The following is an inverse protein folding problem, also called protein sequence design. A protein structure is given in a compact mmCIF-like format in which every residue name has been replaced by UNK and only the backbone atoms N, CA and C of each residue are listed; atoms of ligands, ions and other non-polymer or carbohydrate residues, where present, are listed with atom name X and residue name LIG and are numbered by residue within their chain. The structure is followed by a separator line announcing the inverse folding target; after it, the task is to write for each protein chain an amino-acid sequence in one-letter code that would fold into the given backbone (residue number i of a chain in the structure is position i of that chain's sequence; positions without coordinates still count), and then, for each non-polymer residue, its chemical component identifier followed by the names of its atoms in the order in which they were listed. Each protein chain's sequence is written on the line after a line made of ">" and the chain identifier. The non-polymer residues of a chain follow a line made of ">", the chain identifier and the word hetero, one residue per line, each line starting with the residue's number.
data_IF_834088755985
#
_entry.id   IF_834088755985
#
_cell.length_a   1.000
_cell.length_b   1.000
_cell.length_c   1.000
_cell.angle_alpha   90.00
_cell.angle_beta   90.00
_cell.angle_gamma   90.00
#
_symmetry.space_group_name_H-M   'P 1'
#
loop_
_entity.id
_entity.type
_entity.pdbx_description
1 polymer ?
#
# COMPACT_ATOMS: atom_id res chain seq x y z
N UNK A 1 -20.09 16.12 -1.88
CA UNK A 1 -20.04 16.30 -3.54
C UNK A 1 -18.34 17.00 -3.92
N UNK A 2 -18.27 17.46 -2.95
CA UNK A 2 -16.10 17.92 -3.16
C UNK A 2 -15.03 16.81 -3.39
N UNK A 3 -15.70 15.48 -3.27
CA UNK A 3 -14.73 14.25 -3.13
C UNK A 3 -14.44 13.87 -4.39
N UNK A 4 -15.38 14.11 -5.40
CA UNK A 4 -15.07 13.65 -6.44
C UNK A 4 -14.41 14.71 -8.06
N UNK A 5 -13.59 15.92 -7.18
CA UNK A 5 -12.52 16.85 -7.91
C UNK A 5 -11.23 15.90 -7.65
N UNK A 6 -10.86 15.73 -5.94
CA UNK A 6 -9.71 15.42 -5.89
C UNK A 6 -9.36 13.88 -6.25
N UNK A 7 -8.42 13.09 -7.72
CA UNK A 7 -8.48 12.07 -7.65
C UNK A 7 -6.91 11.73 -7.61
N UNK A 8 -6.64 10.52 -7.30
CA UNK A 8 -5.23 9.78 -7.02
C UNK A 8 -5.14 8.51 -7.80
N UNK A 9 -4.51 7.96 -7.89
CA UNK A 9 -3.74 6.95 -9.06
C UNK A 9 -2.71 6.57 -8.53
N UNK A 10 -2.37 5.41 -8.07
CA UNK A 10 -1.22 4.44 -8.16
C UNK A 10 -0.77 3.82 -9.43
N UNK A 11 -0.06 3.63 -10.23
CA UNK A 11 0.42 2.96 -11.77
C UNK A 11 0.90 1.82 -11.15
N UNK A 12 0.89 1.27 -12.40
CA UNK A 12 1.35 -0.42 -12.45
C UNK A 12 0.17 -1.31 -11.75
N UNK A 13 0.22 -2.68 -12.47
CA UNK A 13 -0.65 -4.03 -11.74
C UNK A 13 -0.47 -4.43 -10.97
N UNK A 14 -0.88 -4.07 -9.60
CA UNK A 14 -1.12 -5.10 -8.55
C UNK A 14 -1.47 -6.63 -8.61
N UNK A 15 -2.10 -6.87 -9.45
CA UNK A 15 -2.88 -8.37 -9.51
C UNK A 15 -1.69 -8.78 -10.88
N UNK A 16 -0.80 -10.17 -10.21
CA UNK A 16 -0.40 -10.86 -10.92
C UNK A 16 -0.60 -11.61 -11.95
N UNK A 17 -0.50 -11.26 -13.49
CA UNK A 17 -1.02 -12.10 -14.80
C UNK A 17 -0.12 -13.46 -14.44
N UNK A 18 -0.42 -14.09 -15.53
CA UNK A 18 0.48 -15.66 -15.64
C UNK A 18 1.45 -15.29 -16.42
N UNK A 19 1.49 -13.94 -17.77
CA UNK A 19 2.62 -13.73 -18.53
C UNK A 19 3.48 -12.53 -18.20
N UNK A 20 2.53 -11.55 -18.20
CA UNK A 20 3.36 -10.01 -18.48
C UNK A 20 2.24 -9.32 -17.33
N UNK A 21 2.73 -8.33 -16.85
CA UNK A 21 2.93 -7.60 -15.59
C UNK A 21 3.19 -5.79 -16.18
N UNK A 22 2.08 -4.92 -16.57
CA UNK A 22 2.73 -3.95 -16.71
C UNK A 22 3.21 -2.74 -15.23
N UNK A 23 4.73 -2.38 -15.63
CA UNK A 23 4.95 -1.13 -14.71
C UNK A 23 4.93 -0.14 -14.89
N UNK A 24 4.46 0.45 -13.88
CA UNK A 24 4.04 2.26 -13.48
C UNK A 24 5.08 2.87 -13.28
N UNK A 25 5.00 3.89 -13.00
CA UNK A 25 6.07 5.16 -12.61
C UNK A 25 5.49 6.16 -11.68
N UNK A 26 4.63 6.31 -10.44
CA UNK A 26 4.34 6.41 -9.27
C UNK A 26 3.45 6.63 -9.27
N UNK A 27 3.01 7.62 -8.36
CA UNK A 27 1.81 8.19 -8.05
C UNK A 27 1.03 9.71 -9.12
N UNK A 28 0.26 9.75 -9.22
CA UNK A 28 -0.51 10.77 -9.65
C UNK A 28 -1.90 10.86 -9.25
N UNK A 29 -1.44 12.59 -9.36
CA UNK A 29 -3.05 13.16 -8.91
C UNK A 29 -3.60 13.96 -9.66
N UNK A 30 -5.05 14.28 -9.81
CA UNK A 30 -5.86 15.07 -10.67
C UNK A 30 -6.36 16.25 -9.81
N UNK A 31 -6.85 17.15 -10.11
CA UNK A 31 -7.39 18.44 -8.96
C UNK A 31 -8.24 19.11 -9.78
N UNK A 32 -9.08 18.19 -10.80
CA UNK A 32 -9.88 18.97 -11.95
C UNK A 32 -10.64 17.72 -12.75
N UNK A 33 -11.49 16.92 -11.40
CA UNK A 33 -12.15 15.84 -11.84
C UNK A 33 -11.43 14.68 -12.52
N UNK A 34 -10.04 14.62 -12.92
CA UNK A 34 -9.74 13.62 -13.95
C UNK A 34 -9.24 14.17 -14.83
N UNK A 35 -9.41 15.44 -15.73
CA UNK A 35 -8.81 15.56 -16.79
C UNK A 35 -7.89 16.22 -17.04
N UNK A 36 -6.90 16.49 -16.28
CA UNK A 36 -5.40 16.37 -16.15
C UNK A 36 -4.88 15.93 -15.07
N UNK A 37 -3.23 14.90 -15.19
CA UNK A 37 -3.07 14.49 -14.36
C UNK A 37 -1.27 15.20 -14.21
N UNK A 38 -1.26 15.08 -12.65
CA UNK A 38 0.59 15.53 -12.68
C UNK A 38 1.13 13.99 -11.61
N UNK A 39 1.91 13.87 -11.84
CA UNK A 39 3.10 13.02 -11.63
C UNK A 39 3.39 13.22 -9.72
N UNK A 40 2.83 13.06 -9.31
CA UNK A 40 3.80 13.23 -7.37
C UNK A 40 4.36 12.23 -6.88
N UNK A 41 4.89 11.80 -7.17
CA UNK A 41 5.96 11.17 -6.87
C UNK A 41 6.18 9.36 -6.77
N UNK A 42 7.13 8.69 -6.50
CA UNK A 42 7.29 7.68 -6.31
C UNK A 42 7.84 6.85 -7.33
N UNK A 43 8.25 7.62 -8.57
CA UNK A 43 8.44 7.12 -9.80
C UNK A 43 9.34 5.73 -10.23
N UNK A 44 9.61 5.01 -9.16
CA UNK A 44 10.58 3.98 -9.07
C UNK A 44 9.95 2.66 -8.52
N UNK A 45 8.54 3.50 -8.21
CA UNK A 45 7.72 2.19 -7.30
C UNK A 45 7.14 0.67 -8.27
N UNK A 46 7.30 0.88 -9.37
CA UNK A 46 6.68 -0.42 -10.18
C UNK A 46 5.47 -0.58 -10.03
N UNK A 47 5.05 -0.97 -8.86
CA UNK A 47 3.64 -1.21 -8.85
C UNK A 47 2.74 -0.40 -7.61
N UNK A 48 1.82 0.23 -7.55
CA UNK A 48 1.59 0.71 -6.16
C UNK A 48 -0.18 -0.23 -6.31
N UNK A 49 -0.17 -0.93 -4.82
CA UNK A 49 -1.07 -1.81 -4.44
C UNK A 49 -2.15 -0.71 -3.85
N UNK A 50 -2.20 -0.04 -3.48
CA UNK A 50 -3.26 0.61 -2.70
C UNK A 50 -2.77 2.14 -2.23
N UNK A 51 -4.09 3.14 -2.32
CA UNK A 51 -3.81 4.25 -1.53
C UNK A 51 -4.81 4.78 -1.04
N UNK A 52 -4.31 5.46 0.35
CA UNK A 52 -5.53 5.73 1.44
C UNK A 52 -4.82 7.34 1.61
N UNK A 53 -6.51 8.07 1.88
CA UNK A 53 -6.22 9.43 1.85
C UNK A 53 -6.89 9.97 3.29
N UNK A 54 -6.43 10.38 3.88
CA UNK A 54 -6.97 10.83 4.94
C UNK A 54 -8.59 11.51 4.84
N UNK A 55 -9.84 11.15 5.65
CA UNK A 55 -10.77 11.55 5.48
C UNK A 55 -11.21 13.06 5.89
N UNK A 56 -10.42 13.76 6.32
CA UNK A 56 -10.54 15.29 6.80
C UNK A 56 -9.42 16.16 6.36
N UNK A 57 -8.22 15.29 5.62
CA UNK A 57 -7.23 16.10 5.51
C UNK A 57 -6.87 15.69 3.93
N UNK A 58 -6.72 16.30 2.98
CA UNK A 58 -6.69 15.53 1.27
C UNK A 58 -5.00 15.76 1.17
N UNK A 59 -4.50 16.11 1.92
CA UNK A 59 -2.89 15.92 1.77
C UNK A 59 -1.91 15.22 2.85
N UNK A 60 -2.25 14.32 3.51
CA UNK A 60 -2.53 13.53 4.29
C UNK A 60 -2.91 12.18 3.66
N UNK A 61 -1.99 11.31 2.96
CA UNK A 61 -1.89 10.26 2.79
C UNK A 61 -0.80 9.13 2.28
N UNK A 62 -1.09 7.54 2.24
CA UNK A 62 -0.71 6.75 2.71
C UNK A 62 -0.56 5.53 1.02
N UNK A 63 0.82 5.77 0.60
CA UNK A 63 0.57 4.84 -0.36
C UNK A 63 1.53 3.44 -0.05
N UNK A 64 0.89 2.51 -0.11
CA UNK A 64 1.25 1.28 -0.66
C UNK A 64 2.18 0.68 -1.72
N UNK A 65 3.35 0.54 -2.12
CA UNK A 65 3.99 -0.06 -2.80
C UNK A 65 4.35 -1.95 -2.74
N UNK A 66 4.14 -2.70 -3.95
CA UNK A 66 4.30 -3.85 -4.09
C UNK A 66 5.40 -3.93 -4.27
N UNK A 67 6.47 -2.94 -5.05
CA UNK A 67 7.30 -2.86 -6.05
C UNK A 67 7.75 -3.40 -7.31
N UNK A 68 9.33 -4.18 -7.81
CA UNK A 68 9.08 -4.49 -8.81
C UNK A 68 8.85 -5.71 -8.64
N UNK A 69 8.41 -6.90 -9.60
CA UNK A 69 7.88 -8.16 -9.18
C UNK A 69 8.83 -9.02 -9.67
N UNK A 70 9.82 -8.53 -10.29
CA UNK A 70 10.96 -9.60 -10.89
C UNK A 70 12.08 -9.25 -10.36
N UNK A 71 12.22 -8.61 -9.69
CA UNK A 71 13.57 -8.62 -9.24
C UNK A 71 13.78 -7.62 -7.36
N UNK A 72 14.45 -8.03 -6.46
CA UNK A 72 14.27 -6.85 -5.10
C UNK A 72 14.59 -5.66 -5.70
N UNK A 73 14.18 -5.13 -4.56
CA UNK A 73 13.50 -3.51 -4.85
C UNK A 73 13.74 -2.78 -3.80
N UNK A 74 14.74 -1.84 -3.47
CA UNK A 74 14.40 -1.21 -1.74
C UNK A 74 13.46 -0.09 -1.97
N UNK A 75 12.85 0.15 -3.46
CA UNK A 75 11.21 0.57 -3.46
C UNK A 75 10.22 0.06 -2.70
N UNK A 76 9.98 -1.10 -2.41
CA UNK A 76 9.04 -1.69 -1.59
C UNK A 76 8.77 -0.62 -0.17
N UNK A 77 7.49 -1.06 -0.11
CA UNK A 77 7.39 -0.69 1.29
C UNK A 77 6.08 0.15 1.24
N UNK A 78 5.85 0.97 2.83
CA UNK A 78 4.66 1.94 3.01
C UNK A 78 5.09 3.12 2.80
N UNK A 79 4.67 4.27 2.39
CA UNK A 79 5.00 5.59 2.27
C UNK A 79 3.91 6.21 2.34
N UNK A 80 4.54 7.73 3.04
CA UNK A 80 3.11 8.56 3.59
C UNK A 80 3.74 9.79 3.14
N UNK A 81 2.71 10.24 3.03
CA UNK A 81 3.13 12.15 2.86
C UNK A 81 1.83 13.24 3.55
N UNK A 82 2.79 14.24 4.37
CA UNK A 82 1.46 15.36 4.93
C UNK A 82 1.06 15.97 4.14
N UNK A 83 2.16 16.44 2.72
CA UNK A 83 1.91 17.64 1.83
C UNK A 83 1.46 17.31 0.70
N UNK A 84 0.73 16.93 0.23
CA UNK A 84 0.00 16.20 -0.81
C UNK A 84 0.58 15.84 -2.14
N UNK A 85 1.98 14.66 -1.25
CA UNK A 85 2.52 14.18 -2.78
C UNK A 85 4.19 14.78 -2.70
N UNK A 86 4.21 15.87 -2.48
CA UNK A 86 5.48 16.92 -2.51
C UNK A 86 6.20 16.13 -1.89
N UNK A 87 6.63 15.40 -0.68
CA UNK A 87 7.37 14.88 -0.10
C UNK A 87 7.14 13.74 0.49
N UNK A 88 7.52 12.48 0.57
CA UNK A 88 7.55 10.61 0.92
C UNK A 88 8.20 10.27 2.16
N UNK A 89 7.75 10.17 3.26
CA UNK A 89 8.62 9.27 4.29
C UNK A 89 8.21 8.05 3.58
N UNK A 90 9.13 6.80 3.83
CA UNK A 90 8.96 5.60 4.17
C UNK A 90 8.82 5.19 5.50
N UNK A 91 7.41 4.43 5.85
CA UNK A 91 6.92 4.20 6.98
C UNK A 91 7.21 2.99 7.72
N UNK A 92 7.07 2.08 6.38
CA UNK A 92 7.13 0.39 6.68
C UNK A 92 7.64 -0.03 5.99
N UNK A 93 8.55 -0.70 6.20
CA UNK A 93 9.90 -1.78 5.14
C UNK A 93 10.31 -2.89 5.89
N UNK A 94 10.08 -4.05 5.16
CA UNK A 94 10.93 -4.75 5.41
C UNK A 94 11.59 -5.44 5.13
N UNK A 95 11.86 -6.05 4.17
CA UNK A 95 13.59 -6.37 2.70
C UNK A 95 12.55 -6.03 1.66
N UNK A 96 13.73 -6.17 0.62
CA UNK A 96 13.49 -5.77 -0.56
C UNK A 96 12.49 -6.89 -1.71
N UNK A 97 11.85 -7.68 -0.67
CA UNK A 97 11.56 -8.60 -1.62
C UNK A 97 9.76 -8.66 -1.33
N UNK A 98 9.54 -7.66 0.17
CA UNK A 98 8.35 -7.69 0.79
C UNK A 98 7.90 -6.23 0.21
N UNK A 99 6.84 -6.18 -0.01
CA UNK A 99 6.13 -5.05 -0.66
C UNK A 99 4.32 -5.44 0.23
N UNK A 100 3.83 -4.14 -0.30
CA UNK A 100 2.58 -3.56 0.02
C UNK A 100 1.40 -4.91 -0.43
N UNK A 101 0.64 -5.38 0.22
CA UNK A 101 -0.36 -5.95 -0.60
C UNK A 101 -1.77 -5.70 -0.21
N UNK A 102 -2.02 -5.30 1.07
CA UNK A 102 -3.29 -4.37 1.57
C UNK A 102 -3.23 -3.28 1.93
N UNK A 103 -4.04 -1.90 2.31
CA UNK A 103 -4.30 -0.95 3.33
C UNK A 103 -5.34 -0.89 3.16
N UNK A 104 -5.59 -0.58 4.82
CA UNK A 104 -7.52 0.03 5.13
C UNK A 104 -7.06 1.12 6.69
N UNK A 105 -7.59 1.92 6.31
CA UNK A 105 -7.77 2.97 7.39
C UNK A 105 -9.10 2.69 8.30
N UNK A 106 -9.34 2.80 9.68
CA UNK A 106 -10.53 3.28 10.05
C UNK A 106 -11.27 4.10 9.92
N UNK A 107 -12.27 3.66 9.21
CA UNK A 107 -13.28 4.90 9.15
C UNK A 107 -13.61 6.26 10.32
N UNK A 108 -14.01 5.40 11.73
CA UNK A 108 -14.58 6.00 13.15
C UNK A 108 -13.19 6.51 13.38
N UNK A 109 -12.45 6.19 13.17
CA UNK A 109 -10.29 6.47 13.95
C UNK A 109 -9.57 6.46 12.89
N UNK A 110 -9.24 7.69 12.41
CA UNK A 110 -8.25 7.78 10.78
C UNK A 110 -6.80 7.14 11.44
N UNK A 111 -6.52 7.15 12.85
CA UNK A 111 -5.34 6.91 13.58
C UNK A 111 -4.82 5.36 13.12
N UNK A 112 -6.10 4.86 13.74
CA UNK A 112 -5.84 3.15 13.17
C UNK A 112 -5.83 2.75 11.49
N UNK A 113 -4.67 2.11 11.13
CA UNK A 113 -4.07 1.77 10.30
C UNK A 113 -4.22 0.77 10.12
N UNK A 114 -4.77 -0.28 9.58
CA UNK A 114 -3.94 -1.95 9.19
C UNK A 114 -2.91 -2.09 7.75
N UNK A 115 -1.72 -2.57 7.42
CA UNK A 115 -1.20 -2.72 6.40
C UNK A 115 -0.77 -4.55 6.31
N UNK A 116 -1.44 -5.30 4.88
CA UNK A 116 -0.41 -6.76 4.99
C UNK A 116 0.66 -6.12 3.79
N UNK A 117 1.36 -6.82 4.12
CA UNK A 117 3.18 -7.45 3.68
C UNK A 117 2.93 -8.83 2.65
N UNK A 118 3.38 -8.75 1.15
CA UNK A 118 3.81 -9.94 1.03
C UNK A 118 4.89 -10.24 0.70
N UNK A 119 5.63 -11.04 0.96
CA UNK A 119 7.00 -11.46 0.22
C UNK A 119 6.91 -11.86 -0.64
N UNK A 120 7.08 -11.71 -2.00
CA UNK A 120 6.61 -12.22 -3.13
C UNK A 120 8.28 -11.78 -4.23
N UNK A 121 8.75 -13.02 -5.08
CA UNK A 121 9.50 -12.49 -6.27
C UNK A 121 8.94 -13.59 -7.50
N UNK A 122 8.98 -13.31 -8.44
CA UNK A 122 8.76 -13.89 -9.30
C UNK A 122 9.74 -14.33 -10.56
N UNK A 123 10.27 -15.54 -10.85
CA UNK A 123 11.41 -16.07 -11.78
C UNK A 123 10.69 -16.70 -12.96
N UNK A 124 11.27 -16.70 -14.28
CA UNK A 124 10.66 -17.70 -15.31
C UNK A 124 10.67 -19.17 -14.85
N UNK A 125 11.29 -19.92 -13.96
CA UNK A 125 11.12 -20.88 -13.82
C UNK A 125 10.04 -20.98 -12.06
N UNK A 126 10.00 -20.02 -11.20
CA UNK A 126 9.57 -20.01 -10.13
C UNK A 126 9.34 -18.74 -9.80
N UNK A 127 8.04 -18.78 -8.68
CA UNK A 127 6.94 -18.07 -8.42
C UNK A 127 7.05 -18.23 -6.66
N UNK A 128 8.05 -17.88 -6.27
CA UNK A 128 7.91 -17.42 -4.74
C UNK A 128 6.46 -16.38 -4.19
N UNK A 129 5.41 -16.93 -3.36
CA UNK A 129 4.32 -16.10 -3.27
C UNK A 129 3.97 -16.68 -1.20
N UNK A 130 4.91 -15.85 -0.61
CA UNK A 130 4.80 -15.91 0.57
C UNK A 130 6.60 -15.87 1.21
N UNK A 131 5.84 -15.29 2.66
CA UNK A 131 7.41 -16.13 3.63
C UNK A 131 7.43 -15.15 4.81
N UNK A 132 8.56 -15.30 4.91
CA UNK A 132 8.72 -14.93 6.15
C UNK A 132 8.69 -13.00 6.74
N UNK A 133 8.89 -12.24 5.45
CA UNK A 133 8.37 -10.98 5.06
C UNK A 133 7.20 -11.18 5.23
N UNK A 134 5.86 -11.73 4.94
CA UNK A 134 4.66 -11.45 4.63
C UNK A 134 4.20 -11.38 6.10
N UNK A 135 2.96 -10.80 6.39
CA UNK A 135 2.08 -10.28 7.61
C UNK A 135 1.34 -9.06 7.55
N UNK A 136 0.71 -8.85 8.65
CA UNK A 136 -0.05 -8.04 8.90
C UNK A 136 0.66 -7.11 9.93
N UNK A 137 -0.22 -5.62 9.79
CA UNK A 137 0.48 -4.75 10.61
C UNK A 137 -0.55 -3.43 10.87
N UNK A 138 -0.48 -3.63 12.33
CA UNK A 138 -1.03 -2.73 12.39
C UNK A 138 -0.76 -1.09 13.15
N UNK A 139 -0.71 0.14 12.83
CA UNK A 139 -0.35 1.61 13.02
C UNK A 139 -1.93 2.44 14.51
N UNK A 140 -1.24 2.95 15.06
CA UNK A 140 -2.74 3.90 16.08
C UNK A 140 -2.32 5.21 16.25
N UNK A 141 -1.23 5.56 15.17
CA UNK A 141 -0.68 7.25 15.33
C UNK A 141 -0.95 7.67 13.77
N UNK A 142 -1.76 7.39 12.90
CA UNK A 142 -2.54 7.65 12.15
C UNK A 142 -1.18 6.91 10.63
N UNK A 143 -0.32 6.09 11.00
CA UNK A 143 0.48 5.53 9.67
C UNK A 143 1.78 5.65 9.99
N UNK A 144 2.73 6.82 11.62
CA UNK A 144 3.98 6.92 11.43
C UNK A 144 4.54 5.76 11.66
N UNK A 145 4.25 4.70 12.66
CA UNK A 145 4.62 3.71 13.41
C UNK A 145 3.88 2.73 13.37
N UNK A 146 4.47 1.28 13.72
CA UNK A 146 3.94 0.17 12.66
C UNK A 146 4.26 -1.02 13.45
N UNK A 147 3.02 -1.89 14.53
CA UNK A 147 3.33 -2.98 14.42
C UNK A 147 2.84 -4.45 13.70
N UNK A 148 3.38 -5.47 14.00
CA UNK A 148 3.13 -6.40 13.47
C UNK A 148 1.91 -7.50 14.68
N UNK A 149 1.13 -7.85 13.93
CA UNK A 149 0.58 -8.53 14.70
C UNK A 149 0.95 -10.26 14.02
N UNK A 150 0.64 -11.20 15.41
CA UNK A 150 0.77 -12.70 15.29
C UNK A 150 -0.01 -13.13 16.08
N UNK A 151 -0.71 -12.84 17.18
CA UNK A 151 -1.95 -13.79 17.77
C UNK A 151 -2.80 -13.86 17.11
N UNK A 152 -3.31 -15.16 16.51
CA UNK A 152 -4.13 -15.99 16.02
C UNK A 152 -3.76 -16.05 14.52
N UNK A 153 -2.88 -15.15 14.25
CA UNK A 153 -2.25 -15.78 12.49
C UNK A 153 -0.95 -16.30 12.51
N UNK A 154 -1.20 -17.63 10.74
CA UNK A 154 -0.17 -18.10 10.65
C UNK A 154 1.22 -17.76 10.69
N UNK A 155 2.10 -18.61 11.20
CA UNK A 155 3.49 -18.03 11.29
C UNK A 155 4.22 -17.70 9.65
N UNK A 156 3.73 -18.33 8.48
CA UNK A 156 4.11 -17.94 7.26
C UNK A 156 2.55 -17.60 6.53
N UNK A 157 2.80 -16.74 5.98
CA UNK A 157 1.29 -15.91 5.43
C UNK A 157 1.75 -16.09 3.57
N UNK A 158 0.65 -16.37 2.74
CA UNK A 158 1.04 -15.81 1.34
C UNK A 158 0.72 -14.47 0.90
N UNK A 159 -0.02 -14.09 -0.29
CA UNK A 159 -0.58 -12.60 -0.22
C UNK A 159 -1.87 -12.30 0.31
N UNK A 160 -1.90 -11.19 1.85
CA UNK A 160 -2.65 -11.41 2.28
C UNK A 160 -3.35 -10.03 2.21
N UNK A 161 -5.09 -9.58 2.38
CA UNK A 161 -5.30 -8.12 2.06
C UNK A 161 -5.98 -8.07 3.93
N UNK A 162 -6.48 -6.80 4.03
CA UNK A 162 -6.64 -6.55 5.36
C UNK A 162 -8.07 -5.75 5.13
N UNK A 163 -9.29 -5.81 5.80
CA UNK A 163 -10.57 -4.99 6.07
C UNK A 163 -10.96 -4.67 6.93
N UNK A 164 -10.89 -3.33 7.78
CA UNK A 164 -11.65 -2.85 9.27
C UNK A 164 -13.12 -2.84 8.79
N UNK A 165 -13.88 -3.32 9.79
CA UNK A 165 -15.07 -3.09 9.96
C UNK A 165 -15.61 -1.57 9.69
N UNK A 166 -16.54 -1.04 8.79
CA UNK A 166 -17.12 0.45 8.78
C UNK A 166 -17.97 0.68 10.23
N UNK A 167 -19.23 -0.63 10.33
CA UNK A 167 -19.72 -0.97 11.63
C UNK A 167 -19.02 -1.00 12.92
N UNK A 168 -17.99 -1.65 13.05
CA UNK A 168 -17.46 -1.90 14.28
C UNK A 168 -15.72 -1.95 14.35
N UNK A 169 -14.89 -0.93 14.61
CA UNK A 169 -13.53 -0.81 14.57
C UNK A 169 -12.82 -2.00 15.45
N UNK A 170 -13.22 -2.53 15.95
CA UNK A 170 -12.74 -3.81 17.04
C UNK A 170 -12.82 -5.41 15.55
N UNK A 171 -13.78 -5.12 15.10
CA UNK A 171 -13.83 -6.46 13.86
C UNK A 171 -12.97 -5.69 12.45
N UNK A 172 -12.22 -6.87 12.35
CA UNK A 172 -11.07 -6.65 11.19
C UNK A 172 -10.86 -7.80 10.47
N UNK A 173 -10.83 -8.01 9.28
CA UNK A 173 -11.26 -9.13 8.57
C UNK A 173 -9.47 -8.97 8.10
N UNK A 174 -8.69 -10.10 7.73
CA UNK A 174 -7.31 -10.69 7.21
C UNK A 174 -7.75 -12.37 6.40
#
# INVERSE_FOLDING_TARGET
>A
AASDVYKRQGMGESDIRPVMTSHGDGVYRSDDAGKSWSNIGLKKSRTISNIVVHPKDHNTLLVGVQGDQYKPSSDRGLYHSSDGGKNWKKVLYINETTGISGLTMDRNNPRIIYASTWDHLRKPWQMRSGGKGSGVYKSTDGGLNWKKLEKGLPKVMGKTDVSVSGANSDIVYV
#
